data_IF_803703288313
#
_entry.id   IF_803703288313
#
_cell.length_a   1.000
_cell.length_b   1.000
_cell.length_c   1.000
_cell.angle_alpha   90.00
_cell.angle_beta   90.00
_cell.angle_gamma   90.00
#
_symmetry.space_group_name_H-M   'P 1'
#
loop_
_entity.id
_entity.type
_entity.pdbx_description
1 polymer ?
#
# COMPACT_ATOMS: atom_id res chain seq x y z
N UNK A 1 10.62 -19.32 11.25
CA UNK A 1 9.28 -19.20 10.05
C UNK A 1 8.77 -20.34 9.68
N UNK A 2 7.29 -20.60 10.59
CA UNK A 2 6.40 -19.49 10.23
C UNK A 2 5.49 -20.09 11.43
N UNK A 3 4.77 -18.86 12.36
CA UNK A 3 3.51 -19.06 12.92
C UNK A 3 2.60 -19.19 12.35
N UNK A 4 2.78 -18.32 10.86
CA UNK A 4 1.36 -17.98 10.00
C UNK A 4 1.19 -18.15 8.39
N UNK A 5 1.95 -19.23 8.38
CA UNK A 5 2.25 -20.16 7.00
C UNK A 5 2.22 -18.89 5.84
N UNK A 6 3.27 -18.01 5.84
CA UNK A 6 3.42 -17.28 4.99
C UNK A 6 4.85 -17.55 4.19
N UNK A 7 4.17 -18.02 2.66
CA UNK A 7 5.46 -18.22 1.83
C UNK A 7 5.96 -16.51 1.34
N UNK A 8 7.22 -16.38 1.68
CA UNK A 8 8.38 -15.44 0.97
C UNK A 8 8.54 -15.70 -0.06
N UNK A 9 7.80 -15.29 -1.16
CA UNK A 9 8.13 -15.22 -2.81
C UNK A 9 8.87 -13.94 -2.85
N UNK A 10 10.38 -14.15 -3.04
CA UNK A 10 11.14 -13.25 -3.75
C UNK A 10 11.61 -13.79 -5.22
N UNK A 11 11.69 -14.14 -5.98
CA UNK A 11 12.42 -13.81 -6.85
C UNK A 11 13.76 -12.92 -7.25
N UNK A 12 14.90 -13.96 -6.33
CA UNK A 12 16.23 -13.22 -6.71
C UNK A 12 16.81 -12.59 -7.83
N UNK A 13 16.10 -12.80 -8.99
CA UNK A 13 15.82 -11.85 -10.50
C UNK A 13 16.03 -10.72 -10.71
N UNK A 14 15.46 -9.91 -9.05
CA UNK A 14 15.38 -8.81 -9.20
C UNK A 14 14.32 -7.96 -10.43
N UNK A 15 12.92 -8.70 -11.04
CA UNK A 15 12.03 -8.29 -11.57
C UNK A 15 11.36 -6.94 -11.00
N UNK A 16 11.79 -6.07 -12.05
CA UNK A 16 10.71 -4.40 -11.73
C UNK A 16 9.54 -4.22 -11.19
N UNK A 17 9.10 -6.07 -12.30
CA UNK A 17 7.36 -5.63 -11.87
C UNK A 17 6.71 -5.62 -10.57
N UNK A 18 7.81 -7.05 -9.74
CA UNK A 18 7.45 -6.78 -8.52
C UNK A 18 7.65 -6.12 -7.44
N UNK A 19 8.32 -5.01 -7.46
CA UNK A 19 8.88 -3.79 -7.07
C UNK A 19 7.92 -2.39 -7.61
N UNK A 20 7.83 -2.66 -8.63
CA UNK A 20 6.85 -1.48 -8.97
C UNK A 20 5.68 -0.47 -8.74
N UNK A 21 5.09 -1.60 -8.09
CA UNK A 21 3.72 -1.20 -7.33
C UNK A 21 4.21 -0.42 -5.54
N UNK A 22 5.05 -1.19 -5.28
CA UNK A 22 5.46 -0.77 -3.65
C UNK A 22 6.57 1.10 -3.93
N UNK A 23 7.09 0.58 -5.11
CA UNK A 23 7.79 1.99 -5.41
C UNK A 23 7.00 3.08 -5.35
N UNK A 24 6.03 2.94 -6.45
CA UNK A 24 5.31 3.56 -6.93
C UNK A 24 4.27 4.46 -5.63
N UNK A 25 3.77 3.44 -4.87
CA UNK A 25 3.23 3.65 -3.28
C UNK A 25 4.28 5.30 -2.86
N UNK A 26 5.05 4.23 -2.88
CA UNK A 26 6.46 5.11 -1.80
C UNK A 26 6.90 6.79 -2.68
N UNK A 27 6.62 6.48 -3.68
CA UNK A 27 6.90 7.86 -4.66
C UNK A 27 5.83 8.83 -4.14
N UNK A 28 4.51 8.23 -3.96
CA UNK A 28 3.32 9.05 -3.55
C UNK A 28 3.19 9.98 -2.48
N UNK A 29 3.38 8.70 -1.60
CA UNK A 29 3.74 9.62 -0.03
C UNK A 29 4.98 10.81 0.08
N UNK A 30 5.84 10.15 -0.16
CA UNK A 30 7.11 10.87 -0.17
C UNK A 30 6.67 12.21 -0.46
N UNK A 31 6.20 12.46 -1.96
CA UNK A 31 5.36 13.69 -2.42
C UNK A 31 4.65 14.28 -2.10
N UNK A 32 3.47 13.52 -1.41
CA UNK A 32 2.39 14.10 -1.31
C UNK A 32 1.91 14.29 0.46
N UNK A 33 3.11 13.83 0.77
CA UNK A 33 2.81 14.32 2.48
C UNK A 33 4.18 14.46 3.08
N UNK A 34 4.91 13.48 2.82
CA UNK A 34 6.46 13.75 3.71
C UNK A 34 7.03 14.83 3.07
N UNK A 35 7.69 15.17 2.29
CA UNK A 35 8.20 16.78 1.87
C UNK A 35 7.15 17.54 1.54
N UNK A 36 6.21 18.09 2.08
CA UNK A 36 5.06 19.27 2.41
C UNK A 36 5.32 19.59 4.01
N UNK A 37 6.36 19.06 4.70
CA UNK A 37 6.30 19.24 6.39
C UNK A 37 7.68 19.03 6.69
N UNK A 38 8.20 20.22 7.71
CA UNK A 38 9.49 20.36 7.98
C UNK A 38 9.19 19.14 9.33
N UNK A 39 9.50 17.67 9.20
CA UNK A 39 9.39 17.02 9.89
C UNK A 39 10.49 16.79 11.09
N UNK A 40 10.35 17.33 12.59
CA UNK A 40 11.09 17.47 13.67
C UNK A 40 11.24 16.60 14.40
N UNK A 41 10.34 15.58 14.44
CA UNK A 41 10.28 14.56 15.19
C UNK A 41 9.39 13.06 14.53
N UNK A 42 10.31 11.65 15.37
CA UNK A 42 9.47 10.50 14.93
C UNK A 42 8.06 10.45 14.99
N UNK A 43 7.23 11.31 16.00
CA UNK A 43 6.03 11.48 15.98
C UNK A 43 5.43 12.11 15.47
N UNK A 44 5.42 13.17 14.48
CA UNK A 44 5.41 14.01 13.77
C UNK A 44 5.00 13.10 12.29
N UNK A 45 6.43 12.05 12.26
CA UNK A 45 6.42 11.46 10.77
C UNK A 45 5.12 10.19 11.11
N UNK A 46 5.38 9.26 11.90
CA UNK A 46 4.23 8.62 12.45
C UNK A 46 2.99 9.15 12.24
N UNK A 47 2.72 10.14 12.36
CA UNK A 47 0.87 10.92 12.06
C UNK A 47 0.92 11.20 10.42
N UNK A 48 1.65 11.87 10.35
CA UNK A 48 1.73 12.14 8.75
C UNK A 48 1.77 10.81 8.09
N UNK A 49 2.26 9.63 8.01
CA UNK A 49 2.45 8.69 7.80
C UNK A 49 0.85 8.22 7.50
N UNK A 50 0.83 8.01 8.96
CA UNK A 50 -0.52 7.46 9.35
C UNK A 50 -1.88 7.85 8.21
N UNK A 51 -2.21 8.82 9.06
CA UNK A 51 -2.88 9.96 7.83
C UNK A 51 -2.77 9.85 6.13
N UNK A 52 -2.00 10.08 5.99
CA UNK A 52 -1.91 9.78 4.38
C UNK A 52 -2.09 8.52 3.75
N UNK A 53 -1.31 6.94 4.41
CA UNK A 53 -1.75 6.12 4.33
C UNK A 53 -3.70 5.75 4.55
N UNK A 54 -3.97 6.20 5.56
CA UNK A 54 -5.95 6.57 5.72
C UNK A 54 -6.07 7.03 4.69
N UNK A 55 -6.64 8.21 4.35
CA UNK A 55 -6.26 8.58 2.93
C UNK A 55 -6.21 7.77 1.78
N UNK A 56 -5.36 7.26 1.31
CA UNK A 56 -4.87 6.56 0.30
C UNK A 56 -5.72 5.32 0.19
N UNK A 57 -5.67 4.62 1.30
CA UNK A 57 -6.56 3.81 1.27
C UNK A 57 -8.10 3.25 1.26
N UNK A 58 -8.75 4.76 2.06
CA UNK A 58 -10.07 4.84 2.03
C UNK A 58 -10.65 5.96 1.34
N UNK A 59 -9.77 6.72 0.73
CA UNK A 59 -10.65 7.61 -0.12
C UNK A 59 -10.07 7.97 -1.22
N UNK A 60 -9.07 7.52 -1.88
CA UNK A 60 -8.02 7.94 -2.79
C UNK A 60 -8.69 6.81 -4.08
N UNK A 61 -9.74 7.37 -5.03
CA UNK A 61 -9.60 6.46 -6.30
C UNK A 61 -8.81 6.04 -6.91
N UNK A 62 -8.89 5.09 -7.56
CA UNK A 62 -7.92 4.56 -7.86
C UNK A 62 -8.33 4.31 -9.81
N UNK A 63 -7.75 4.61 -10.54
CA UNK A 63 -7.74 3.68 -12.61
C UNK A 63 -7.83 2.62 -12.32
N UNK A 64 -6.66 2.06 -12.05
CA UNK A 64 -6.30 0.56 -11.92
C UNK A 64 -7.10 -0.19 -11.01
N UNK A 65 -7.75 0.19 -10.40
CA UNK A 65 -9.04 -0.46 -9.62
C UNK A 65 -10.08 -0.36 -9.97
N UNK A 66 -10.66 0.46 -11.46
CA UNK A 66 -12.26 0.87 -12.06
C UNK A 66 -12.87 1.79 -11.09
N UNK A 67 -11.88 2.81 -10.78
CA UNK A 67 -11.98 4.04 -9.85
C UNK A 67 -12.54 3.89 -8.17
N UNK A 68 -12.34 2.57 -7.91
CA UNK A 68 -12.58 2.56 -6.15
C UNK A 68 -11.03 2.62 -5.70
N UNK A 69 -11.33 3.00 -4.20
CA UNK A 69 -10.55 3.21 -3.09
C UNK A 69 -9.59 1.65 -2.88
N UNK A 70 -8.64 1.43 -2.24
CA UNK A 70 -7.69 -0.09 -2.34
C UNK A 70 -8.77 -0.39 -1.27
N UNK A 71 -9.52 0.15 0.20
CA UNK A 71 -10.03 -0.84 0.78
C UNK A 71 -11.35 -1.43 -0.10
N UNK A 72 -12.00 -0.53 -0.78
CA UNK A 72 -13.50 -1.21 -1.71
C UNK A 72 -12.76 -2.42 -2.40
N UNK A 73 -11.70 -2.32 -3.05
CA UNK A 73 -11.15 -3.04 -3.63
C UNK A 73 -10.87 -4.31 -3.33
N UNK A 74 -10.45 -4.58 -2.20
CA UNK A 74 -9.90 -5.67 -1.01
C UNK A 74 -10.93 -6.25 -0.43
N UNK A 75 -11.64 -4.96 0.32
CA UNK A 75 -12.66 -6.21 1.00
C UNK A 75 -13.90 -6.11 0.36
N UNK A 76 -14.78 -5.32 -0.74
CA UNK A 76 -15.86 -5.82 -1.37
C UNK A 76 -15.34 -6.96 -1.82
N UNK A 77 -14.29 -7.43 -2.17
CA UNK A 77 -14.20 -8.47 -3.22
C UNK A 77 -13.97 -9.76 -2.18
N UNK A 78 -15.37 -10.59 -1.39
CA UNK A 78 -14.96 -11.82 -0.88
C UNK A 78 -16.81 -12.28 -0.97
N UNK A 79 -16.65 -12.90 -1.46
CA UNK A 79 -16.14 -14.76 -1.45
C UNK A 79 -15.80 -15.65 -2.90
N UNK A 80 -14.35 -15.60 -2.60
CA UNK A 80 -14.07 -16.64 -3.17
C UNK A 80 -13.21 -17.62 -2.14
N UNK A 81 -13.76 -18.54 -1.44
CA UNK A 81 -13.42 -19.56 -1.22
C UNK A 81 -14.41 -20.30 -2.19
N UNK A 82 -14.00 -20.74 -3.34
CA UNK A 82 -13.81 -22.31 -3.81
C UNK A 82 -12.90 -22.85 -5.29
N UNK A 83 -12.30 -23.25 -4.90
CA UNK A 83 -12.01 -24.14 -6.18
C UNK A 83 -10.80 -25.19 -5.52
N UNK A 84 -11.57 -26.54 -4.87
CA UNK A 84 -11.07 -27.51 -5.51
C UNK A 84 -9.58 -28.76 -5.49
#
# INVERSE_FOLDING_TARGET
MTEADVKISMDGRGRYLDNIFIERLWRSLKQEAVYLHELQDGFQVKRVIKDWIGFYNSERPHTALDTRTPDSAFFDTEPTQKAA
#
